data_IF_322537946496
#
_entry.id   IF_322537946496
#
_cell.length_a   1.000
_cell.length_b   1.000
_cell.length_c   1.000
_cell.angle_alpha   90.00
_cell.angle_beta   90.00
_cell.angle_gamma   90.00
#
_symmetry.space_group_name_H-M   'P 1'
#
loop_
_entity.id
_entity.type
_entity.pdbx_description
1 polymer ?
#
# COMPACT_ATOMS: atom_id res chain seq x y z
N UNK A 1 55.61 -35.04 19.08
CA UNK A 1 55.18 -33.79 19.60
C UNK A 1 54.99 -32.60 18.12
N UNK A 2 55.77 -33.05 16.81
CA UNK A 2 55.35 -32.28 15.58
C UNK A 2 54.20 -32.77 14.91
N UNK A 3 54.09 -34.21 15.20
CA UNK A 3 52.37 -34.63 14.92
C UNK A 3 51.24 -34.27 15.32
N UNK A 4 51.08 -33.74 16.49
CA UNK A 4 50.12 -33.37 17.35
C UNK A 4 50.20 -31.60 16.89
N UNK A 5 50.97 -31.01 17.15
CA UNK A 5 50.40 -29.57 16.21
C UNK A 5 50.35 -29.54 14.71
N UNK A 6 50.39 -30.32 13.71
CA UNK A 6 50.17 -30.47 12.72
C UNK A 6 48.73 -30.80 12.53
N UNK A 7 48.35 -31.99 13.67
CA UNK A 7 46.77 -31.94 13.69
C UNK A 7 46.32 -31.22 14.24
N UNK A 8 46.36 -30.30 15.31
CA UNK A 8 45.66 -28.86 15.59
C UNK A 8 45.78 -28.30 14.70
N UNK A 9 46.77 -27.74 13.95
CA UNK A 9 46.36 -26.94 12.83
C UNK A 9 45.58 -27.13 11.86
N UNK A 10 45.67 -28.13 11.34
CA UNK A 10 44.22 -28.81 10.49
C UNK A 10 43.10 -28.48 11.03
N UNK A 11 42.99 -29.17 12.27
CA UNK A 11 41.87 -29.07 13.26
C UNK A 11 41.05 -27.29 13.58
N UNK A 12 41.96 -26.42 12.72
CA UNK A 12 41.50 -25.10 13.43
C UNK A 12 41.25 -24.48 12.30
N UNK A 13 42.17 -25.04 11.19
CA UNK A 13 42.10 -24.71 9.62
C UNK A 13 40.31 -25.18 9.39
N UNK A 14 40.15 -26.28 9.37
CA UNK A 14 39.06 -26.74 9.43
C UNK A 14 37.55 -25.90 10.17
N UNK A 15 37.52 -26.11 11.74
CA UNK A 15 36.99 -24.65 12.40
C UNK A 15 36.84 -23.32 11.82
N UNK A 16 37.71 -22.71 11.26
CA UNK A 16 37.57 -21.52 11.01
C UNK A 16 36.58 -21.60 9.66
N UNK A 17 37.37 -22.54 8.43
CA UNK A 17 35.95 -22.62 7.32
C UNK A 17 34.91 -23.02 8.07
N UNK A 18 34.48 -23.81 8.74
CA UNK A 18 33.26 -23.85 9.21
C UNK A 18 32.83 -22.66 9.58
N UNK A 19 33.58 -21.68 10.54
CA UNK A 19 33.01 -20.85 10.82
C UNK A 19 32.37 -19.92 9.94
N UNK A 20 33.24 -19.27 8.82
CA UNK A 20 33.07 -18.61 7.79
C UNK A 20 32.16 -19.11 7.13
N UNK A 21 31.61 -20.74 6.75
CA UNK A 21 30.50 -21.08 6.09
C UNK A 21 29.14 -20.53 6.85
N UNK A 22 29.33 -20.63 8.18
CA UNK A 22 28.35 -20.19 8.92
C UNK A 22 28.00 -18.98 9.11
N UNK A 23 28.95 -18.34 9.26
CA UNK A 23 28.94 -16.75 8.88
C UNK A 23 28.22 -16.18 7.48
N UNK A 24 28.62 -16.79 6.61
CA UNK A 24 28.14 -16.54 5.24
C UNK A 24 26.50 -17.23 4.63
N UNK A 25 25.95 -18.27 5.92
CA UNK A 25 24.61 -19.03 5.86
C UNK A 25 23.66 -17.68 6.19
N UNK A 26 24.40 -17.35 7.32
CA UNK A 26 23.30 -16.38 8.55
C UNK A 26 23.46 -15.21 7.88
N UNK A 27 24.24 -14.45 7.24
CA UNK A 27 24.14 -13.66 6.43
C UNK A 27 23.21 -13.41 5.53
N UNK A 28 23.04 -14.65 4.26
CA UNK A 28 22.73 -14.58 3.46
C UNK A 28 20.87 -14.77 3.99
N UNK A 29 20.54 -15.44 5.22
CA UNK A 29 19.25 -15.86 5.33
C UNK A 29 18.82 -14.52 6.08
N UNK A 30 19.59 -13.97 6.33
CA UNK A 30 19.19 -12.45 7.28
C UNK A 30 18.61 -11.20 6.18
N UNK A 31 19.56 -11.31 5.50
CA UNK A 31 19.44 -10.50 3.98
C UNK A 31 18.05 -10.78 2.95
N UNK A 32 18.07 -11.74 3.11
CA UNK A 32 16.86 -12.34 2.61
C UNK A 32 15.49 -12.06 2.94
N UNK A 33 15.72 -12.20 4.32
CA UNK A 33 14.41 -12.06 5.41
C UNK A 33 14.07 -10.81 5.25
N UNK A 34 15.19 -9.80 5.40
CA UNK A 34 15.11 -8.50 5.55
C UNK A 34 14.10 -7.61 3.88
N UNK A 35 15.04 -8.22 2.86
CA UNK A 35 14.21 -7.67 1.28
C UNK A 35 12.91 -8.18 1.28
N UNK A 36 13.13 -9.34 1.65
CA UNK A 36 11.44 -9.60 1.64
C UNK A 36 10.21 -9.09 2.54
N UNK A 37 10.68 -8.58 3.81
CA UNK A 37 10.09 -7.83 4.72
C UNK A 37 10.23 -6.29 4.03
N UNK A 38 11.25 -5.74 3.27
CA UNK A 38 11.22 -4.17 2.86
C UNK A 38 10.15 -5.03 1.48
N UNK A 39 9.80 -6.02 0.64
CA UNK A 39 9.52 -5.74 -0.72
C UNK A 39 7.87 -5.99 0.29
N UNK A 40 7.38 -6.87 0.70
CA UNK A 40 6.17 -7.09 1.72
C UNK A 40 5.49 -5.86 2.39
N UNK A 41 6.45 -4.86 2.78
CA UNK A 41 5.64 -3.32 3.24
C UNK A 41 5.62 -2.08 2.47
N UNK A 42 6.87 -2.33 1.21
CA UNK A 42 6.37 -1.61 -0.29
C UNK A 42 5.10 -2.17 -1.30
N UNK A 43 4.68 -3.04 -0.99
CA UNK A 43 3.85 -4.05 -1.60
C UNK A 43 2.13 -3.45 -0.82
N UNK A 44 2.63 -3.54 -0.14
CA UNK A 44 1.31 -3.10 1.40
C UNK A 44 0.63 -1.77 1.25
N UNK A 45 2.33 -0.86 0.96
CA UNK A 45 1.93 0.73 0.53
C UNK A 45 1.47 1.26 -0.75
N UNK A 46 1.90 0.82 -1.64
CA UNK A 46 1.35 0.69 -3.12
C UNK A 46 -0.38 0.02 -3.31
N UNK A 47 -0.43 -1.31 -2.85
CA UNK A 47 -1.48 -1.44 -2.66
C UNK A 47 -2.67 -0.28 -1.57
N UNK A 48 -2.21 -0.07 -0.57
CA UNK A 48 -3.13 0.40 -0.08
C UNK A 48 -2.96 2.42 -0.45
N UNK A 49 -2.08 2.62 -1.51
CA UNK A 49 -2.45 4.04 -2.36
C UNK A 49 -3.09 3.74 -3.46
N UNK A 50 -3.15 2.56 -4.24
CA UNK A 50 -3.81 1.81 -4.68
C UNK A 50 -5.27 1.81 -4.85
N UNK A 51 -5.65 1.56 -3.04
CA UNK A 51 -6.81 1.57 -2.98
C UNK A 51 -7.10 3.41 -2.20
N UNK A 52 -6.02 3.81 -2.28
CA UNK A 52 -6.95 5.35 -2.09
C UNK A 52 -7.36 6.28 -2.95
N UNK A 53 -6.59 5.35 -4.02
CA UNK A 53 -6.63 6.13 -5.43
C UNK A 53 -7.72 5.59 -6.47
N UNK A 54 -8.14 4.02 -5.61
CA UNK A 54 -9.38 3.88 -6.21
C UNK A 54 -10.59 4.39 -6.05
N UNK A 55 -11.59 5.38 -6.78
CA UNK A 55 -12.36 5.80 -6.74
C UNK A 55 -13.79 5.14 -6.21
N UNK A 56 -13.52 3.18 -6.33
CA UNK A 56 -14.37 2.47 -5.99
C UNK A 56 -14.54 1.89 -4.43
N UNK A 57 -13.23 2.40 -3.85
CA UNK A 57 -13.21 1.40 -2.67
C UNK A 57 -13.76 3.04 -1.15
N UNK A 58 -13.93 4.17 -1.83
CA UNK A 58 -14.42 5.52 -1.41
C UNK A 58 -16.24 4.95 -1.58
N UNK A 59 -16.15 4.44 -2.50
CA UNK A 59 -17.78 4.31 -2.96
C UNK A 59 -18.20 2.86 -1.62
N UNK A 60 -17.37 1.99 -1.78
CA UNK A 60 -17.66 1.53 -0.62
C UNK A 60 -17.62 0.97 0.81
N UNK A 61 -17.25 2.34 1.39
CA UNK A 61 -17.37 2.91 2.31
C UNK A 61 -18.40 3.73 2.62
N UNK A 62 -19.88 3.41 1.68
CA UNK A 62 -20.81 4.81 2.19
C UNK A 62 -20.76 6.01 1.22
N UNK A 63 -19.75 5.99 0.61
CA UNK A 63 -19.40 7.42 -0.28
C UNK A 63 -19.86 7.22 -1.60
N UNK A 64 -20.47 8.11 -1.93
CA UNK A 64 -20.97 8.57 -3.39
C UNK A 64 -19.87 9.15 -4.54
N UNK A 65 -19.83 9.21 -5.70
CA UNK A 65 -19.55 9.85 -6.53
C UNK A 65 -20.42 10.41 -7.30
N UNK A 66 -20.58 11.54 -7.16
CA UNK A 66 -21.31 12.81 -8.16
C UNK A 66 -21.00 13.60 -9.54
N UNK A 67 -21.84 12.59 -10.28
CA UNK A 67 -21.64 13.39 -11.86
C UNK A 67 -22.44 14.40 -12.04
N UNK A 68 -22.05 15.35 -13.27
CA UNK A 68 -23.74 15.94 -13.35
C UNK A 68 -24.18 14.96 -14.99
N UNK A 69 -24.65 15.43 -15.84
CA UNK A 69 -25.11 14.97 -17.20
C UNK A 69 -24.06 14.62 -18.38
N UNK A 70 -23.40 15.40 -18.34
CA UNK A 70 -22.15 15.32 -19.46
C UNK A 70 -21.27 14.10 -18.87
N UNK A 71 -21.25 13.90 -17.62
CA UNK A 71 -20.24 12.74 -16.81
C UNK A 71 -19.03 13.26 -16.24
N UNK A 72 -19.08 14.21 -16.11
CA UNK A 72 -18.05 15.32 -15.18
C UNK A 72 -18.27 15.23 -13.60
N UNK A 73 -17.43 14.97 -13.09
CA UNK A 73 -17.28 14.96 -11.73
C UNK A 73 -17.86 16.13 -10.67
N UNK A 74 -18.38 16.64 -9.81
CA UNK A 74 -18.96 17.80 -8.68
C UNK A 74 -18.32 17.32 -7.70
N UNK A 75 -16.96 18.17 -7.48
CA UNK A 75 -16.67 17.76 -6.15
C UNK A 75 -16.76 18.98 -5.33
N UNK A 76 -17.32 19.82 -5.62
CA UNK A 76 -17.91 21.25 -4.97
C UNK A 76 -19.43 21.80 -4.82
N UNK A 77 -19.85 22.12 -3.94
CA UNK A 77 -20.92 22.60 -3.56
C UNK A 77 -21.26 23.89 -4.63
N UNK A 78 -20.14 24.49 -5.10
CA UNK A 78 -20.29 26.10 -5.75
C UNK A 78 -20.71 25.12 -7.09
N UNK A 79 -20.39 24.12 -7.78
CA UNK A 79 -20.36 23.38 -8.68
C UNK A 79 -22.10 23.03 -8.83
N UNK A 80 -22.64 23.29 -7.52
CA UNK A 80 -24.23 22.17 -7.75
C UNK A 80 -25.56 23.87 -8.24
N UNK A 81 -26.27 23.15 -8.42
CA UNK A 81 -27.43 24.32 -8.79
C UNK A 81 -28.72 23.24 -7.97
N UNK A 82 -29.53 24.14 -7.56
CA UNK A 82 -31.08 23.45 -6.71
C UNK A 82 -31.58 23.19 -8.09
N UNK A 83 -32.54 21.76 -8.14
CA UNK A 83 -33.27 21.39 -9.23
C UNK A 83 -32.79 20.72 -10.50
N UNK A 84 -30.98 20.76 -10.02
CA UNK A 84 -30.03 19.92 -10.76
C UNK A 84 -29.93 18.75 -10.67
N UNK A 85 -30.30 17.95 -11.95
CA UNK A 85 -30.44 15.80 -11.64
C UNK A 85 -28.57 16.10 -12.18
N UNK A 86 -28.22 15.06 -11.14
CA UNK A 86 -27.24 14.32 -11.24
C UNK A 86 -27.12 13.25 -10.73
N UNK A 87 -26.18 12.43 -11.01
CA UNK A 87 -25.76 11.16 -11.09
C UNK A 87 -24.94 10.38 -10.25
N UNK A 88 -24.99 9.80 -9.16
CA UNK A 88 -24.72 9.16 -8.21
C UNK A 88 -23.79 8.05 -7.92
N UNK A 89 -22.68 7.91 -8.68
CA UNK A 89 -22.21 6.05 -8.22
C UNK A 89 -21.93 5.99 -6.83
N UNK A 90 -22.52 4.70 -6.51
CA UNK A 90 -22.26 4.23 -5.78
C UNK A 90 -21.72 2.68 -5.56
N UNK A 91 -20.78 1.95 -4.93
CA UNK A 91 -20.61 0.64 -5.30
C UNK A 91 -20.64 -0.74 -5.73
N UNK A 92 -22.00 -0.45 -5.96
CA UNK A 92 -22.83 -1.61 -6.31
C UNK A 92 -23.80 -1.12 -7.70
N UNK A 93 -23.64 0.32 -8.29
CA UNK A 93 -24.59 1.34 -9.10
C UNK A 93 -24.86 2.29 -9.16
N UNK A 94 -25.50 3.01 -9.76
CA UNK A 94 -25.98 4.11 -10.41
C UNK A 94 -26.99 4.83 -9.53
N UNK A 95 -27.56 5.63 -9.18
CA UNK A 95 -28.85 6.26 -9.03
C UNK A 95 -28.74 8.09 -10.01
N UNK A 96 -30.01 8.11 -10.08
CA UNK A 96 -29.86 9.60 -10.46
C UNK A 96 -30.68 10.23 -9.34
N UNK A 97 -30.55 11.30 -8.85
CA UNK A 97 -30.91 11.89 -7.65
C UNK A 97 -31.12 13.72 -8.49
N UNK A 98 -31.88 14.61 -7.56
CA UNK A 98 -31.92 15.76 -7.84
C UNK A 98 -31.70 16.72 -6.82
N UNK A 99 -30.79 17.59 -6.68
CA UNK A 99 -30.66 18.76 -5.48
C UNK A 99 -31.68 19.60 -5.20
N UNK A 100 -32.11 19.08 -4.09
CA UNK A 100 -33.13 19.95 -3.35
C UNK A 100 -32.99 20.77 -2.69
N UNK A 101 -31.42 21.14 -1.64
CA UNK A 101 -30.73 22.41 -1.14
C UNK A 101 -29.28 22.17 -1.16
N UNK A 102 -29.02 23.53 -1.17
CA UNK A 102 -27.85 23.34 -1.14
C UNK A 102 -26.91 24.34 -0.03
N UNK A 103 -26.15 23.69 1.21
CA UNK A 103 -25.96 24.92 2.00
C UNK A 103 -24.28 24.42 1.95
N UNK A 104 -23.83 25.49 1.86
CA UNK A 104 -22.13 25.77 1.98
C UNK A 104 -21.60 25.77 3.14
N UNK A 105 -20.50 24.88 2.97
CA UNK A 105 -19.75 24.95 4.47
C UNK A 105 -19.02 26.08 4.85
N UNK A 106 -18.65 26.48 6.43
CA UNK A 106 -18.01 27.45 6.28
C UNK A 106 -16.63 27.40 5.64
N UNK A 107 -16.35 28.56 5.02
CA UNK A 107 -15.01 28.66 4.63
C UNK A 107 -13.57 29.15 5.40
N UNK A 108 -13.67 28.74 6.38
CA UNK A 108 -13.02 29.36 6.91
C UNK A 108 -11.80 28.22 7.83
N UNK A 109 -10.66 27.83 7.14
CA UNK A 109 -9.45 27.49 8.15
C UNK A 109 -8.30 27.48 6.98
#
# INVERSE_FOLDING_TARGET
DLGNRLSNVVADRFSEERQQLHRYTTTIEFAVQKKLADETTRLAVLDTSLNSSNPKNVLHRGYSMITNKSGSVISKTDDLIEGQQITLALADGRAKATVDDIEEGDKNE
#
